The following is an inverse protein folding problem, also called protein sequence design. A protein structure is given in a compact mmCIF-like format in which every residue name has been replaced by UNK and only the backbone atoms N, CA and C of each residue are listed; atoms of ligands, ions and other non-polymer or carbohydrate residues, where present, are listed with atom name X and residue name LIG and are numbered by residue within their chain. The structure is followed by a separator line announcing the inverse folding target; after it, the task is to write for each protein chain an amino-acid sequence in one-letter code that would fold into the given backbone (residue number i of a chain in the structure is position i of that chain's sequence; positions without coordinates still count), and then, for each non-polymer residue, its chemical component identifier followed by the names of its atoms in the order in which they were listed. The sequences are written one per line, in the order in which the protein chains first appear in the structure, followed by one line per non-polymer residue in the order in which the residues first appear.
data_IF_350947111535
#
_entry.id   IF_350947111535
#
_cell.length_a   1.000
_cell.length_b   1.000
_cell.length_c   1.000
_cell.angle_alpha   90.00
_cell.angle_beta   90.00
_cell.angle_gamma   90.00
#
_symmetry.space_group_name_H-M   'P 1'
#
loop_
_entity.id
_entity.type
_entity.pdbx_description
1 polymer ?
#
# COMPACT_ATOMS: atom_id res chain seq x y z
N UNK A 1 -9.51 15.74 -21.69
CA UNK A 1 -10.32 15.36 -20.20
C UNK A 1 -9.29 13.80 -20.58
N UNK A 2 -7.88 13.45 -20.40
CA UNK A 2 -7.35 12.30 -20.42
C UNK A 2 -7.38 11.66 -19.63
N UNK A 3 -8.51 9.93 -18.96
CA UNK A 3 -8.72 9.66 -18.21
C UNK A 3 -7.40 8.65 -19.01
N UNK A 4 -6.44 8.22 -18.06
CA UNK A 4 -5.95 6.68 -18.45
C UNK A 4 -4.52 6.92 -18.10
N UNK A 5 -3.80 6.42 -16.58
CA UNK A 5 -3.05 6.38 -16.21
C UNK A 5 -2.05 5.10 -16.52
N UNK A 6 -1.12 5.05 -17.41
CA UNK A 6 -0.39 4.54 -17.83
C UNK A 6 0.01 3.15 -16.89
N UNK A 7 -0.52 2.11 -17.52
CA UNK A 7 0.15 0.96 -17.02
C UNK A 7 1.65 0.90 -17.13
N UNK A 8 2.49 1.22 -17.07
CA UNK A 8 3.77 0.88 -16.52
C UNK A 8 4.07 -0.53 -15.67
N UNK A 9 4.72 -1.33 -15.86
CA UNK A 9 5.51 -2.71 -15.41
C UNK A 9 6.16 -2.09 -13.69
N UNK A 10 6.13 -0.70 -13.42
CA UNK A 10 6.51 -0.88 -11.97
C UNK A 10 5.99 -1.98 -10.99
N UNK A 11 6.83 -2.18 -10.37
CA UNK A 11 6.21 -3.76 -9.11
C UNK A 11 5.72 -2.83 -8.13
N UNK A 12 4.01 -3.03 -8.58
CA UNK A 12 2.94 -2.24 -7.50
C UNK A 12 2.45 -3.41 -7.08
N UNK A 13 3.22 -3.06 -5.73
CA UNK A 13 2.59 -4.31 -4.40
C UNK A 13 1.37 -3.66 -3.74
N UNK A 14 0.31 -4.48 -3.79
CA UNK A 14 -0.83 -4.25 -2.79
C UNK A 14 -0.92 -4.16 -0.98
N UNK A 15 -0.73 -3.31 -1.44
CA UNK A 15 -0.92 -3.35 0.45
C UNK A 15 -2.08 -3.07 1.36
N UNK A 16 -2.03 -3.66 2.28
CA UNK A 16 -3.81 -3.42 3.17
C UNK A 16 -3.25 -2.03 4.15
N UNK A 17 -3.52 -1.37 4.23
CA UNK A 17 -3.72 -0.01 4.83
C UNK A 17 -4.68 -0.28 6.44
N UNK A 18 -4.38 0.02 7.08
CA UNK A 18 -5.22 0.19 8.05
C UNK A 18 -5.33 2.04 8.86
N UNK A 19 -6.66 2.19 8.29
CA UNK A 19 -6.93 3.77 8.15
C UNK A 19 -7.20 4.55 9.60
N UNK A 20 -7.57 3.21 10.92
CA UNK A 20 -7.12 3.61 12.23
C UNK A 20 -5.36 4.06 13.03
N UNK A 21 -4.62 3.34 12.28
CA UNK A 21 -3.39 3.58 12.52
C UNK A 21 -2.43 4.49 11.58
N UNK A 22 -2.80 4.41 10.50
CA UNK A 22 -1.99 4.74 9.02
C UNK A 22 -0.88 3.62 9.21
N UNK A 23 -1.19 2.55 9.40
CA UNK A 23 -0.38 2.20 9.08
C UNK A 23 -0.69 0.94 7.90
N UNK A 24 0.46 0.32 6.80
CA UNK A 24 0.15 -0.42 5.65
C UNK A 24 0.91 -1.55 5.36
N UNK A 25 0.59 -2.61 5.74
CA UNK A 25 1.01 -4.06 5.95
C UNK A 25 1.07 -4.40 4.49
N UNK A 26 2.46 -5.29 4.34
CA UNK A 26 2.56 -6.18 3.18
C UNK A 26 1.89 -7.22 2.65
N UNK A 27 1.86 -7.60 1.66
CA UNK A 27 1.21 -8.90 1.37
C UNK A 27 2.24 -10.57 1.92
N UNK A 28 1.98 -11.65 2.49
CA UNK A 28 2.08 -12.32 3.38
C UNK A 28 2.45 -12.06 5.15
N UNK A 29 2.87 -10.67 5.45
CA UNK A 29 2.40 -10.54 6.51
C UNK A 29 1.10 -10.74 7.69
N UNK A 30 1.69 -11.03 8.85
CA UNK A 30 0.44 -11.25 9.73
C UNK A 30 -1.07 -10.31 9.90
N UNK A 31 -0.86 -9.45 9.17
CA UNK A 31 -1.92 -8.14 9.72
C UNK A 31 -2.75 -7.61 8.19
N UNK A 32 -1.87 -8.45 7.45
CA UNK A 32 -2.81 -8.37 5.86
C UNK A 32 -4.03 -8.49 5.72
N UNK A 33 -5.00 -8.02 5.41
CA UNK A 33 -6.39 -8.11 5.35
C UNK A 33 -6.90 -8.20 6.25
N UNK A 34 -6.83 -8.45 7.89
CA UNK A 34 -6.57 -8.90 9.04
C UNK A 34 -7.64 -7.88 9.99
N UNK A 35 -7.08 -6.73 9.72
CA UNK A 35 -8.46 -5.77 10.86
C UNK A 35 -9.23 -5.26 10.03
N UNK A 36 -9.98 -5.08 10.71
CA UNK A 36 -11.62 -4.83 10.35
C UNK A 36 -11.79 -2.96 9.66
N UNK A 37 -11.17 -2.33 10.65
CA UNK A 37 -10.53 -0.92 9.52
C UNK A 37 -9.38 -0.82 8.69
N UNK A 38 -9.55 -1.58 7.55
CA UNK A 38 -8.46 -1.30 6.52
C UNK A 38 -9.16 -1.26 5.01
N UNK A 39 -7.93 -1.15 4.11
CA UNK A 39 -8.58 -1.39 2.93
C UNK A 39 -7.25 -1.55 1.95
N UNK A 40 -7.38 -2.13 0.86
CA UNK A 40 -6.28 -2.69 0.00
C UNK A 40 -6.07 -1.42 -1.09
N UNK A 41 -4.86 -0.67 -0.78
CA UNK A 41 -4.47 0.10 -2.15
C UNK A 41 -3.04 -0.37 -2.85
N UNK A 42 -2.31 0.26 -3.42
CA UNK A 42 -1.41 -0.41 -3.53
C UNK A 42 -0.18 0.46 -3.22
N UNK A 43 0.88 0.14 -2.78
CA UNK A 43 2.07 0.61 -1.52
C UNK A 43 2.03 1.99 -1.82
N UNK A 44 2.26 2.34 -3.25
CA UNK A 44 2.70 3.47 -3.99
C UNK A 44 1.57 4.75 -3.58
N UNK A 45 0.26 4.37 -3.56
CA UNK A 45 -0.75 5.00 -2.90
C UNK A 45 -1.20 5.14 -1.32
N UNK A 46 -0.33 4.25 -0.85
CA UNK A 46 -0.76 4.24 0.80
C UNK A 46 0.84 5.34 1.54
N UNK A 47 2.19 5.53 0.54
CA UNK A 47 3.00 6.35 0.76
C UNK A 47 2.20 7.45 0.72
N UNK A 48 1.67 8.05 -1.14
CA UNK A 48 1.62 9.25 -0.96
C UNK A 48 0.28 10.06 0.02
N UNK A 49 -0.53 8.52 0.33
CA UNK A 49 -1.59 9.29 1.09
C UNK A 49 -0.89 9.37 2.96
N UNK A 50 0.22 8.99 2.76
CA UNK A 50 0.91 9.21 4.16
C UNK A 50 1.23 8.33 5.46
N UNK A 51 0.67 7.21 4.40
CA UNK A 51 0.81 5.94 5.17
C UNK A 51 1.94 5.38 5.57
N UNK A 52 2.40 4.59 7.03
CA UNK A 52 3.73 4.11 6.80
C UNK A 52 3.93 2.79 6.90
N UNK A 53 4.86 2.07 6.84
CA UNK A 53 4.84 1.05 6.86
C UNK A 53 5.27 0.02 7.56
N UNK A 54 4.51 -0.92 8.20
CA UNK A 54 4.35 -2.11 9.10
C UNK A 54 5.62 -2.29 9.46
N UNK A 55 6.13 -2.30 10.67
CA UNK A 55 7.55 -2.71 10.80
C UNK A 55 8.65 -1.95 10.41
N UNK A 56 8.29 -0.67 10.07
CA UNK A 56 9.48 -0.15 9.10
C UNK A 56 10.09 -0.48 7.98
N UNK A 57 8.94 -1.81 7.18
CA UNK A 57 9.34 -2.26 6.12
C UNK A 57 8.88 -2.27 5.20
N UNK A 58 9.36 -1.34 4.13
CA UNK A 58 8.63 -1.16 2.76
C UNK A 58 8.53 -2.62 2.23
N UNK A 59 7.27 -2.69 1.27
CA UNK A 59 7.04 -4.05 0.50
C UNK A 59 7.81 -4.12 -0.88
N UNK A 60 8.58 -2.97 -1.56
CA UNK A 60 9.57 -3.07 -1.86
C UNK A 60 9.00 -2.41 -3.41
N UNK A 61 8.01 -1.95 -3.68
CA UNK A 61 7.61 -1.57 -4.72
C UNK A 61 8.26 -0.43 -5.45
N UNK A 62 8.34 0.05 -6.92
CA UNK A 62 9.21 0.98 -7.58
C UNK A 62 8.25 2.36 -7.44
N UNK A 63 7.99 2.52 -6.57
CA UNK A 63 7.27 3.76 -6.29
C UNK A 63 8.67 4.52 -5.23
N UNK A 64 9.50 5.11 -6.14
CA UNK A 64 10.34 6.55 -6.08
C UNK A 64 9.80 7.64 -6.12
#
# INVERSE_FOLDING_TARGET
MRAAQAKTEKKEVRVWVNTTSRVYHCPGTRWYGKTKHGKYMTECDAIKDGNRAAYGKACGSDCK
#
